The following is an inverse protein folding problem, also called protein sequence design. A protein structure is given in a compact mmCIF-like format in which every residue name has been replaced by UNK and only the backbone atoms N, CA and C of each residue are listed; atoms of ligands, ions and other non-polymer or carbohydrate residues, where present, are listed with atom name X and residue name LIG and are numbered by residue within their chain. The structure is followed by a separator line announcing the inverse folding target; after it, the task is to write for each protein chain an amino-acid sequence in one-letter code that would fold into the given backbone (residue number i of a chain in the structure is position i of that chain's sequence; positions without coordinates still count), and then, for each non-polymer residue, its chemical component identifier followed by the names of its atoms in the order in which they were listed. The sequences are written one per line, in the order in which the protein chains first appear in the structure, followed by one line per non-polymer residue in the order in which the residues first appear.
data_IF_221972424643
#
_entry.id   IF_221972424643
#
_cell.length_a   1.000
_cell.length_b   1.000
_cell.length_c   1.000
_cell.angle_alpha   90.00
_cell.angle_beta   90.00
_cell.angle_gamma   90.00
#
_symmetry.space_group_name_H-M   'P 1'
#
loop_
_entity.id
_entity.type
_entity.pdbx_description
1 polymer ?
#
# COMPACT_ATOMS: atom_id res chain seq x y z
N UNK A 1 -30.52 -10.19 40.28
CA UNK A 1 -29.17 -9.36 41.16
C UNK A 1 -27.87 -10.50 40.40
N UNK A 2 -26.95 -9.35 40.05
CA UNK A 2 -26.25 -9.48 39.47
C UNK A 2 -25.24 -8.14 38.95
N UNK A 3 -25.14 -7.36 39.94
CA UNK A 3 -23.91 -6.19 39.71
C UNK A 3 -22.89 -6.18 39.59
N UNK A 4 -22.42 -6.39 38.76
CA UNK A 4 -20.72 -6.58 38.05
C UNK A 4 -20.66 -4.87 37.72
N UNK A 5 -19.41 -4.71 38.73
CA UNK A 5 -18.86 -3.37 39.17
C UNK A 5 -17.54 -3.07 37.67
N UNK A 6 -18.18 -1.73 37.18
CA UNK A 6 -17.29 -1.47 36.30
C UNK A 6 -16.30 -1.06 36.71
N UNK A 7 -15.73 -1.58 37.92
CA UNK A 7 -14.28 -0.70 38.48
C UNK A 7 -13.21 -2.22 37.78
N UNK A 8 -13.62 -3.28 37.90
CA UNK A 8 -12.70 -4.24 37.74
C UNK A 8 -12.13 -4.37 36.04
N UNK A 9 -12.23 -3.66 34.77
CA UNK A 9 -11.67 -3.60 34.19
C UNK A 9 -10.20 -2.80 33.40
N UNK A 10 -10.29 -2.02 34.68
CA UNK A 10 -8.94 -1.17 34.50
C UNK A 10 -7.74 -1.78 34.65
N UNK A 11 -8.03 -2.84 35.78
CA UNK A 11 -6.94 -3.32 36.37
C UNK A 11 -6.24 -4.87 35.61
N UNK A 12 -6.16 -4.83 34.53
CA UNK A 12 -5.24 -6.31 33.75
C UNK A 12 -4.49 -5.41 32.28
N UNK A 13 -3.73 -4.22 33.13
CA UNK A 13 -2.22 -3.27 32.31
C UNK A 13 -1.60 -4.42 32.55
N UNK A 14 -1.25 -5.51 31.39
CA UNK A 14 0.22 -6.25 31.48
C UNK A 14 1.35 -4.82 32.08
N UNK A 15 2.35 -5.52 33.29
CA UNK A 15 3.72 -4.96 33.90
C UNK A 15 4.54 -4.77 32.98
N UNK A 16 4.49 -5.22 31.45
CA UNK A 16 5.34 -4.90 30.75
C UNK A 16 5.29 -4.10 29.53
N UNK A 17 4.15 -3.20 29.23
CA UNK A 17 3.77 -2.13 28.68
C UNK A 17 4.44 -1.20 29.23
N UNK A 18 4.94 -0.20 27.84
CA UNK A 18 5.55 1.01 28.22
C UNK A 18 4.91 2.22 28.10
N UNK A 19 5.40 3.48 29.19
CA UNK A 19 4.42 4.79 29.54
C UNK A 19 3.65 4.89 28.00
N UNK A 20 4.26 5.15 26.67
CA UNK A 20 3.74 5.44 25.92
C UNK A 20 2.55 4.87 25.31
N UNK A 21 2.54 3.44 25.37
CA UNK A 21 1.23 2.76 25.11
C UNK A 21 0.06 3.03 26.08
N UNK A 22 0.30 3.19 27.43
CA UNK A 22 -0.64 3.62 28.44
C UNK A 22 -1.17 4.91 28.22
N UNK A 23 -0.44 5.89 27.84
CA UNK A 23 -0.79 7.14 27.17
C UNK A 23 -1.80 7.20 26.27
N UNK A 24 -1.77 5.85 25.26
CA UNK A 24 -2.90 5.90 24.27
C UNK A 24 -4.12 4.94 24.60
N UNK A 25 -4.04 4.37 25.17
CA UNK A 25 -5.35 3.82 25.97
C UNK A 25 -5.65 4.34 26.92
N UNK A 26 -5.43 5.60 27.64
CA UNK A 26 -5.82 6.02 28.48
C UNK A 26 -6.42 7.39 27.53
N UNK A 27 -5.81 7.96 26.10
CA UNK A 27 -6.25 8.60 25.36
C UNK A 27 -7.74 8.16 24.60
N UNK A 28 -7.62 6.78 23.84
CA UNK A 28 -8.94 6.17 23.20
C UNK A 28 -10.26 6.44 24.04
N UNK A 29 -9.98 6.02 25.94
CA UNK A 29 -10.66 6.22 26.77
C UNK A 29 -11.90 7.25 27.09
N UNK A 30 -10.85 8.25 27.21
CA UNK A 30 -11.30 9.73 26.88
C UNK A 30 -11.81 10.10 25.87
N UNK A 31 -11.32 9.99 24.93
CA UNK A 31 -12.30 10.17 23.35
C UNK A 31 -13.86 9.42 23.02
N UNK A 32 -13.73 8.10 24.15
CA UNK A 32 -15.26 7.49 23.54
C UNK A 32 -15.89 7.97 25.05
N UNK A 33 -15.79 8.74 25.98
CA UNK A 33 -16.48 9.29 26.91
C UNK A 33 -16.96 10.54 26.29
N UNK A 34 -15.93 11.57 26.42
CA UNK A 34 -16.34 12.78 25.49
C UNK A 34 -17.51 12.37 24.28
N UNK A 35 -17.00 11.40 23.52
CA UNK A 35 -18.24 11.56 22.28
C UNK A 35 -19.87 11.66 22.67
N UNK A 36 -19.82 10.46 23.68
CA UNK A 36 -21.58 9.85 24.67
C UNK A 36 -21.61 11.15 25.17
N UNK A 37 -20.57 11.85 25.91
CA UNK A 37 -21.26 13.35 26.46
C UNK A 37 -22.08 14.30 25.42
N UNK A 38 -21.38 14.36 24.70
CA UNK A 38 -21.72 15.57 23.48
C UNK A 38 -23.05 14.94 23.04
N UNK A 39 -23.22 13.36 22.69
CA UNK A 39 -24.27 12.98 22.48
C UNK A 39 -25.46 13.54 23.22
N UNK A 40 -25.75 13.21 23.97
CA UNK A 40 -26.76 13.37 25.24
C UNK A 40 -27.27 14.72 25.56
N UNK A 41 -25.95 15.76 24.87
CA UNK A 41 -26.19 17.31 25.44
C UNK A 41 -27.39 18.27 24.55
N UNK A 42 -27.85 17.52 23.03
CA UNK A 42 -28.09 18.19 22.20
C UNK A 42 -30.03 18.25 22.33
N UNK A 43 -30.24 19.49 22.26
CA UNK A 43 -31.77 19.54 22.28
C UNK A 43 -32.85 18.94 21.29
N UNK A 44 -33.48 18.36 21.06
CA UNK A 44 -34.23 17.77 20.25
C UNK A 44 -35.59 18.46 19.50
N UNK A 45 -34.13 19.10 18.17
CA UNK A 45 -35.04 19.42 17.34
C UNK A 45 -35.97 18.75 16.43
N UNK A 46 -37.24 18.99 16.34
CA UNK A 46 -38.08 18.23 15.81
C UNK A 46 -38.11 18.11 14.01
N UNK A 47 -37.10 17.29 13.38
CA UNK A 47 -36.95 17.25 12.08
C UNK A 47 -38.09 16.41 11.74
N UNK A 48 -38.68 17.11 10.62
CA UNK A 48 -39.64 16.15 9.75
C UNK A 48 -39.84 15.18 9.59
N UNK A 49 -40.28 14.29 9.75
CA UNK A 49 -40.19 12.91 9.21
C UNK A 49 -39.92 12.06 7.93
N UNK A 50 -38.43 12.77 7.34
CA UNK A 50 -39.13 11.79 5.83
C UNK A 50 -39.26 10.07 6.12
N UNK A 51 -39.73 9.82 4.81
CA UNK A 51 -40.40 8.52 4.76
C UNK A 51 -39.18 7.72 5.05
N UNK A 52 -39.66 6.66 5.69
CA UNK A 52 -38.99 5.41 6.57
C UNK A 52 -38.05 4.63 5.49
N UNK A 53 -37.35 5.16 4.85
CA UNK A 53 -36.03 4.32 4.07
C UNK A 53 -35.93 3.24 4.73
N UNK A 54 -35.79 1.89 4.42
CA UNK A 54 -35.52 0.72 5.24
C UNK A 54 -34.40 0.66 5.36
N UNK A 55 -33.32 1.23 6.24
CA UNK A 55 -32.21 1.41 5.90
C UNK A 55 -31.39 -0.29 6.51
N UNK A 56 -31.96 -0.97 6.97
CA UNK A 56 -31.79 -2.31 7.13
C UNK A 56 -31.71 -3.04 5.78
N UNK A 57 -32.61 -2.74 4.75
CA UNK A 57 -33.03 -3.60 3.45
C UNK A 57 -31.55 -3.38 2.58
N UNK A 58 -31.28 -1.86 2.59
CA UNK A 58 -30.64 -0.85 1.68
C UNK A 58 -28.79 -1.27 1.90
N UNK A 59 -29.25 -1.75 3.47
CA UNK A 59 -27.56 -2.11 3.79
C UNK A 59 -27.62 -3.69 3.66
N UNK A 60 -28.09 -4.12 3.73
CA UNK A 60 -27.96 -5.50 3.30
C UNK A 60 -27.87 -5.60 1.89
N UNK A 61 -28.51 -4.96 1.04
CA UNK A 61 -28.55 -5.14 -0.35
C UNK A 61 -27.16 -4.33 -0.77
N UNK A 62 -26.82 -3.35 -0.38
CA UNK A 62 -25.26 -2.65 -0.28
C UNK A 62 -24.15 -3.94 -0.04
N UNK A 63 -23.82 -4.31 1.43
CA UNK A 63 -23.01 -5.64 1.83
C UNK A 63 -23.11 -6.67 1.13
N UNK A 64 -24.81 -7.07 0.43
CA UNK A 64 -24.65 -8.14 -0.88
C UNK A 64 -23.86 -7.53 -2.40
N UNK A 65 -24.77 -6.99 -2.31
CA UNK A 65 -24.03 -5.78 -3.74
C UNK A 65 -22.00 -6.12 -3.75
N UNK A 66 -21.65 -5.75 -2.33
CA UNK A 66 -20.53 -5.03 -2.51
C UNK A 66 -19.70 -6.28 -2.45
N UNK A 67 -20.21 -7.84 -1.57
CA UNK A 67 -19.67 -9.20 -1.58
C UNK A 67 -19.60 -9.63 -3.07
N UNK A 68 -20.54 -9.81 -3.91
CA UNK A 68 -20.53 -10.14 -5.17
C UNK A 68 -19.42 -9.25 -5.94
N UNK A 69 -19.50 -8.43 -5.68
CA UNK A 69 -18.58 -7.48 -6.41
C UNK A 69 -16.83 -7.81 -6.16
N UNK A 70 -16.85 -7.99 -5.17
CA UNK A 70 -15.63 -8.64 -4.53
C UNK A 70 -15.18 -9.93 -5.11
N UNK A 71 -16.35 -10.95 -4.95
CA UNK A 71 -16.53 -11.78 -5.62
C UNK A 71 -16.51 -12.16 -6.75
N UNK A 72 -16.83 -11.20 -7.67
CA UNK A 72 -16.61 -11.18 -9.01
C UNK A 72 -15.18 -10.51 -9.37
N UNK A 73 -15.24 -9.66 -9.14
CA UNK A 73 -13.10 -9.17 -8.70
C UNK A 73 -12.42 -10.49 -8.69
N UNK A 74 -12.35 -10.62 -7.57
CA UNK A 74 -11.66 -11.94 -7.26
C UNK A 74 -11.40 -13.13 -8.50
N UNK A 75 -12.59 -13.38 -9.00
CA UNK A 75 -12.92 -14.44 -9.84
C UNK A 75 -12.19 -14.25 -11.37
N UNK A 76 -12.50 -12.85 -11.59
CA UNK A 76 -12.05 -12.47 -13.00
C UNK A 76 -10.26 -12.11 -12.93
N UNK A 77 -9.74 -11.79 -11.55
CA UNK A 77 -8.66 -11.52 -11.55
C UNK A 77 -8.09 -13.13 -11.39
N UNK A 78 -8.53 -13.82 -10.62
CA UNK A 78 -8.00 -15.89 -10.60
C UNK A 78 -7.82 -16.16 -12.01
N UNK A 79 -8.99 -15.81 -12.75
CA UNK A 79 -9.21 -16.30 -14.34
C UNK A 79 -7.86 -15.77 -15.36
N UNK A 80 -7.51 -14.25 -15.03
CA UNK A 80 -6.48 -13.77 -15.46
C UNK A 80 -4.76 -14.26 -15.25
N UNK A 81 -5.07 -14.74 -13.76
CA UNK A 81 -3.78 -15.10 -13.13
C UNK A 81 -3.74 -16.60 -13.52
N UNK A 82 -4.44 -17.37 -14.10
CA UNK A 82 -4.69 -18.54 -14.61
C UNK A 82 -3.92 -18.99 -15.94
N UNK A 83 -3.73 -17.77 -16.59
CA UNK A 83 -3.24 -17.49 -18.08
C UNK A 83 -1.87 -16.97 -17.98
N UNK A 84 -1.50 -16.52 -17.13
CA UNK A 84 0.02 -15.99 -17.62
C UNK A 84 0.82 -17.00 -17.09
N UNK A 85 1.62 -17.24 -18.36
CA UNK A 85 2.62 -18.27 -18.05
C UNK A 85 3.83 -17.64 -18.41
N UNK A 86 5.35 -18.12 -18.15
CA UNK A 86 6.60 -18.07 -18.74
C UNK A 86 6.68 -17.51 -20.43
N UNK A 87 5.78 -18.96 -21.03
CA UNK A 87 5.80 -18.62 -22.30
C UNK A 87 4.85 -17.28 -22.80
N UNK A 88 3.96 -16.68 -22.08
CA UNK A 88 3.17 -16.12 -22.64
C UNK A 88 4.20 -14.71 -22.51
N UNK A 89 4.64 -14.68 -21.11
CA UNK A 89 5.59 -13.65 -21.24
C UNK A 89 6.38 -13.19 -21.58
N UNK A 90 7.30 -14.51 -22.65
CA UNK A 90 8.71 -14.41 -23.20
C UNK A 90 7.87 -14.20 -24.54
N UNK A 91 6.71 -14.51 -25.05
CA UNK A 91 6.24 -14.24 -26.25
C UNK A 91 5.87 -12.27 -26.12
N UNK A 92 5.38 -11.96 -25.36
CA UNK A 92 5.29 -10.65 -25.19
C UNK A 92 6.46 -9.81 -25.04
N UNK A 93 7.54 -10.24 -24.17
CA UNK A 93 8.71 -9.76 -24.46
C UNK A 93 9.39 -9.60 -25.55
N UNK A 94 9.00 -10.92 -26.45
CA UNK A 94 9.86 -10.71 -27.90
C UNK A 94 9.34 -10.08 -28.94
N UNK A 95 7.55 -9.75 -28.64
CA UNK A 95 7.06 -8.68 -29.27
C UNK A 95 7.16 -7.24 -28.73
N UNK A 96 7.86 -6.56 -27.92
CA UNK A 96 7.83 -5.43 -27.35
C UNK A 96 9.66 -5.15 -27.66
N UNK A 97 9.95 -6.77 -28.00
CA UNK A 97 11.95 -5.92 -28.69
C UNK A 97 12.53 -6.12 -26.98
N UNK A 98 12.61 -6.20 -26.04
CA UNK A 98 12.58 -6.18 -24.91
C UNK A 98 13.82 -7.22 -24.88
N UNK A 99 15.26 -6.85 -24.66
CA UNK A 99 15.95 -7.19 -24.48
C UNK A 99 17.23 -6.46 -23.09
N UNK A 100 17.37 -7.30 -22.33
CA UNK A 100 18.47 -6.62 -21.21
C UNK A 100 19.40 -6.34 -21.55
N UNK A 101 20.36 -7.12 -22.53
CA UNK A 101 21.93 -6.71 -23.33
C UNK A 101 21.52 -5.09 -23.65
N UNK A 102 20.58 -5.24 -24.54
CA UNK A 102 20.37 -3.22 -25.29
C UNK A 102 20.33 -2.27 -24.09
N UNK A 103 19.39 -3.21 -23.46
CA UNK A 103 19.11 -1.87 -21.93
C UNK A 103 20.42 -0.83 -21.30
N UNK A 104 21.16 -2.88 -21.19
CA UNK A 104 22.06 -2.48 -20.38
C UNK A 104 23.74 -1.40 -21.34
N UNK A 105 23.68 -2.06 -22.35
CA UNK A 105 24.75 -1.70 -22.76
C UNK A 105 24.58 -0.49 -23.89
N UNK A 106 23.20 -0.38 -24.30
CA UNK A 106 22.80 0.72 -25.38
C UNK A 106 21.88 1.62 -24.73
N UNK A 107 21.29 1.21 -23.43
CA UNK A 107 20.85 2.15 -22.35
C UNK A 107 18.96 2.13 -23.31
N UNK A 108 19.00 1.28 -23.67
CA UNK A 108 17.39 1.21 -24.17
C UNK A 108 16.46 1.54 -23.42
N UNK A 109 15.41 1.70 -23.98
CA UNK A 109 14.51 2.07 -22.82
C UNK A 109 13.69 0.76 -22.46
N UNK A 110 13.17 0.68 -21.24
CA UNK A 110 12.34 -0.61 -20.47
C UNK A 110 11.02 -0.37 -21.10
N UNK A 111 10.32 -0.98 -21.60
CA UNK A 111 8.77 -1.40 -21.93
C UNK A 111 7.93 -0.85 -20.31
N UNK A 112 7.36 -0.23 -20.06
CA UNK A 112 6.10 0.23 -19.05
C UNK A 112 5.06 -1.31 -18.95
N UNK A 113 5.45 -2.93 -18.98
CA UNK A 113 4.80 -3.80 -18.82
C UNK A 113 5.05 -4.12 -17.35
N UNK A 114 3.49 -3.63 -16.95
CA UNK A 114 3.58 -4.13 -15.25
C UNK A 114 2.96 -5.82 -15.16
N UNK A 115 4.30 -6.51 -14.50
CA UNK A 115 3.14 -7.73 -13.98
C UNK A 115 2.79 -8.12 -12.86
N UNK A 116 1.32 -8.26 -12.67
CA UNK A 116 0.88 -8.24 -11.17
C UNK A 116 1.51 -9.59 -10.49
N UNK A 117 1.12 -10.84 -11.07
CA UNK A 117 2.07 -11.60 -10.34
C UNK A 117 3.21 -12.50 -10.95
N UNK A 118 4.14 -13.71 -10.28
CA UNK A 118 4.65 -13.98 -11.21
C UNK A 118 3.99 -15.29 -11.67
N UNK A 119 4.61 -15.84 -12.89
CA UNK A 119 4.25 -16.87 -13.79
C UNK A 119 4.01 -18.00 -12.44
N UNK A 120 2.80 -18.91 -12.31
CA UNK A 120 3.04 -19.93 -11.76
C UNK A 120 4.17 -20.81 -12.38
N UNK A 121 4.30 -21.12 -13.24
CA UNK A 121 5.22 -21.76 -14.12
C UNK A 121 6.61 -21.79 -13.89
N UNK A 122 7.02 -20.74 -13.27
CA UNK A 122 8.89 -20.35 -12.79
C UNK A 122 9.77 -21.28 -12.46
N UNK A 123 8.91 -22.16 -11.32
CA UNK A 123 9.74 -23.25 -11.01
C UNK A 123 10.41 -24.53 -12.44
N UNK A 124 9.06 -24.28 -12.65
CA UNK A 124 9.50 -25.59 -14.30
C UNK A 124 10.26 -24.99 -15.14
N UNK A 125 11.57 -24.00 -15.05
CA UNK A 125 12.45 -23.39 -15.87
C UNK A 125 13.11 -24.49 -15.67
N UNK A 126 14.01 -25.10 -16.44
CA UNK A 126 15.29 -26.35 -16.00
C UNK A 126 16.41 -25.26 -16.01
N UNK A 127 16.70 -24.14 -17.15
CA UNK A 127 17.57 -23.78 -17.47
C UNK A 127 17.68 -22.15 -16.90
N UNK A 128 18.98 -22.12 -15.56
CA UNK A 128 18.98 -20.94 -14.36
C UNK A 128 18.76 -20.09 -14.98
N UNK A 129 19.40 -19.56 -16.36
CA UNK A 129 19.98 -18.68 -17.16
C UNK A 129 18.92 -18.25 -17.67
N UNK A 130 17.70 -18.75 -18.52
CA UNK A 130 16.33 -18.37 -18.98
C UNK A 130 15.67 -17.68 -17.56
N UNK A 131 15.63 -18.80 -16.84
CA UNK A 131 14.78 -18.13 -15.28
C UNK A 131 15.13 -16.80 -14.80
N UNK A 132 16.42 -16.22 -14.77
CA UNK A 132 16.92 -15.10 -14.44
C UNK A 132 16.58 -14.29 -15.34
N UNK A 133 16.52 -14.44 -16.69
CA UNK A 133 16.60 -13.70 -17.56
C UNK A 133 14.86 -13.47 -17.83
N UNK A 134 13.75 -14.18 -17.69
CA UNK A 134 12.29 -13.78 -17.42
C UNK A 134 12.17 -12.93 -15.60
N UNK A 135 13.06 -13.38 -14.91
CA UNK A 135 12.62 -12.87 -13.69
C UNK A 135 13.16 -11.09 -14.12
N UNK A 136 14.38 -10.82 -14.28
CA UNK A 136 14.84 -9.51 -14.28
C UNK A 136 13.87 -8.61 -15.73
N UNK A 137 13.32 -9.36 -16.65
CA UNK A 137 12.23 -8.76 -17.84
C UNK A 137 11.24 -8.15 -16.67
N UNK A 138 10.85 -9.46 -15.99
CA UNK A 138 9.39 -8.87 -15.16
C UNK A 138 9.59 -7.71 -13.78
N UNK A 139 10.67 -7.71 -13.32
CA UNK A 139 10.88 -7.64 -12.04
C UNK A 139 10.99 -5.59 -12.52
N UNK A 140 12.42 -5.95 -13.03
CA UNK A 140 12.80 -4.04 -13.76
C UNK A 140 11.90 -3.13 -14.30
N UNK A 141 11.15 -3.44 -14.99
CA UNK A 141 9.89 -1.97 -15.24
C UNK A 141 9.30 -1.63 -13.74
N UNK A 142 8.73 -2.85 -12.67
CA UNK A 142 8.26 -2.41 -11.52
C UNK A 142 9.11 -2.03 -10.46
N UNK A 143 10.55 -1.87 -10.35
CA UNK A 143 11.55 -1.36 -9.81
C UNK A 143 11.41 0.25 -10.68
N UNK A 144 11.59 0.03 -11.46
CA UNK A 144 11.86 1.83 -12.45
C UNK A 144 10.43 2.89 -12.37
N UNK A 145 9.28 1.93 -11.87
CA UNK A 145 8.34 2.72 -11.65
C UNK A 145 7.76 2.94 -10.35
N UNK A 146 8.56 1.98 -9.47
CA UNK A 146 9.05 2.38 -8.31
C UNK A 146 9.66 3.75 -7.76
N UNK A 147 11.01 3.88 -8.98
CA UNK A 147 11.59 5.19 -8.33
C UNK A 147 11.19 6.17 -9.44
N UNK A 148 10.24 6.17 -10.27
CA UNK A 148 9.48 7.17 -11.01
C UNK A 148 8.42 7.62 -10.01
N UNK A 149 8.17 6.85 -9.31
CA UNK A 149 6.92 7.73 -8.06
C UNK A 149 7.37 8.10 -6.88
N UNK A 150 9.10 7.69 -6.48
CA UNK A 150 9.35 8.37 -5.71
C UNK A 150 10.15 9.66 -5.56
N UNK A 151 10.52 9.63 -7.33
CA UNK A 151 10.73 11.17 -7.37
C UNK A 151 9.97 12.18 -7.84
N UNK A 152 8.83 11.82 -8.82
CA UNK A 152 7.51 12.83 -8.14
C UNK A 152 7.40 13.14 -7.32
N UNK A 153 7.46 11.77 -6.20
CA UNK A 153 6.89 12.59 -4.93
C UNK A 153 8.19 13.83 -4.07
N UNK A 154 9.92 13.13 -4.81
CA UNK A 154 10.68 14.02 -3.48
C UNK A 154 10.14 15.77 -4.73
N UNK A 155 9.93 15.28 -6.09
CA UNK A 155 9.64 16.56 -6.97
C UNK A 155 8.64 17.96 -5.84
N UNK A 156 7.65 17.09 -5.79
CA UNK A 156 6.61 17.35 -5.04
C UNK A 156 7.02 17.96 -3.59
N UNK A 157 8.19 17.17 -2.67
CA UNK A 157 8.10 17.96 -1.47
C UNK A 157 9.31 18.85 -1.63
N UNK A 158 9.86 19.28 -2.89
CA UNK A 158 10.99 20.17 -2.75
C UNK A 158 10.21 21.33 -3.43
N UNK A 159 8.79 21.60 -4.03
CA UNK A 159 8.23 22.29 -4.44
C UNK A 159 7.32 22.75 -3.28
N UNK A 160 6.91 21.87 -2.22
CA UNK A 160 5.86 22.28 -1.27
C UNK A 160 7.36 22.90 -0.10
N UNK A 161 8.08 22.68 0.20
CA UNK A 161 9.52 23.44 0.92
C UNK A 161 9.82 24.71 0.63
N UNK A 162 9.73 25.02 -0.89
CA UNK A 162 9.94 25.93 -1.75
C UNK A 162 8.92 27.29 -1.50
N UNK A 163 7.36 26.86 -1.64
CA UNK A 163 6.60 27.59 -1.44
C UNK A 163 6.33 28.10 0.20
N UNK A 164 6.93 26.90 1.32
CA UNK A 164 6.36 27.49 2.47
C UNK A 164 7.67 28.26 2.61
N UNK A 165 9.27 28.24 2.59
CA UNK A 165 9.62 29.53 2.65
C UNK A 165 9.65 30.87 1.64
N UNK A 166 8.62 30.72 0.94
CA UNK A 166 8.26 31.90 0.09
C UNK A 166 7.18 32.52 0.90
N UNK A 167 6.06 31.47 1.16
CA UNK A 167 4.68 31.84 2.04
C UNK A 167 4.16 32.33 3.32
N UNK A 168 5.23 31.40 4.27
CA UNK A 168 5.28 31.08 5.45
C UNK A 168 3.94 29.63 5.58
N UNK A 169 2.79 29.64 3.97
CA UNK A 169 1.97 28.89 4.17
C UNK A 169 2.28 27.57 3.20
N UNK A 170 0.80 26.46 3.53
CA UNK A 170 1.08 25.35 2.70
C UNK A 170 -0.58 25.27 2.38
N UNK A 171 -0.83 24.69 0.89
CA UNK A 171 -2.56 24.63 0.96
C UNK A 171 -2.53 23.49 1.71
N UNK A 172 -4.06 23.30 1.66
CA UNK A 172 -4.41 22.18 2.85
C UNK A 172 -4.55 20.93 2.10
N UNK A 173 -4.30 20.64 0.63
CA UNK A 173 -4.53 19.62 0.39
C UNK A 173 -2.97 18.99 0.69
N UNK A 174 -2.06 19.82 0.51
CA UNK A 174 -0.48 19.72 0.36
C UNK A 174 0.19 19.62 2.01
N UNK A 175 -0.61 20.30 3.08
CA UNK A 175 -0.84 19.69 4.88
C UNK A 175 -1.46 18.24 4.44
N UNK A 176 -2.22 17.86 4.32
CA UNK A 176 -2.79 16.59 4.15
C UNK A 176 -2.02 15.39 3.62
N UNK A 177 -1.33 15.96 2.60
CA UNK A 177 -0.24 15.12 1.85
C UNK A 177 0.76 14.71 2.68
N UNK A 178 1.54 15.47 3.17
CA UNK A 178 2.78 15.43 4.32
C UNK A 178 2.23 14.82 5.30
N UNK A 179 1.37 14.73 5.97
CA UNK A 179 1.26 13.45 6.60
C UNK A 179 1.33 12.07 6.33
N UNK A 180 0.37 11.35 5.08
CA UNK A 180 1.10 10.36 4.47
C UNK A 180 2.17 9.97 4.20
N UNK A 181 2.75 11.02 3.62
CA UNK A 181 4.36 11.26 3.37
C UNK A 181 5.24 11.16 4.85
N UNK A 182 4.87 11.84 5.40
CA UNK A 182 5.91 12.02 6.85
C UNK A 182 5.57 10.46 7.73
N UNK A 183 4.64 9.74 7.75
CA UNK A 183 3.64 8.34 7.62
C UNK A 183 5.01 7.10 7.33
N UNK A 184 5.32 7.59 6.02
CA UNK A 184 5.43 6.54 4.98
C UNK A 184 6.88 6.49 5.40
N UNK A 185 7.95 7.46 5.74
CA UNK A 185 9.32 7.92 5.61
C UNK A 185 9.70 7.96 6.98
N UNK A 186 8.96 7.92 8.05
CA UNK A 186 8.81 7.70 9.41
C UNK A 186 9.81 8.88 9.85
N UNK A 187 8.68 10.28 9.57
CA UNK A 187 9.73 11.00 9.52
C UNK A 187 8.76 12.04 10.36
N UNK A 188 9.22 13.33 10.97
CA UNK A 188 7.73 14.38 11.64
C UNK A 188 7.41 15.01 10.23
N UNK A 189 6.17 15.49 10.47
CA UNK A 189 5.49 16.54 9.68
C UNK A 189 6.06 17.53 9.40
N UNK A 190 6.61 18.02 10.48
CA UNK A 190 7.36 19.70 10.37
C UNK A 190 9.14 19.37 9.14
N UNK A 191 9.40 17.86 9.31
CA UNK A 191 10.65 17.92 8.89
C UNK A 191 10.83 17.49 7.43
N UNK A 192 10.38 18.61 6.59
CA UNK A 192 10.47 18.52 5.03
C UNK A 192 11.32 18.20 4.31
N UNK A 193 12.87 18.48 5.03
CA UNK A 193 14.18 18.35 4.49
C UNK A 193 14.70 17.20 4.76
N UNK A 194 14.43 16.54 5.94
CA UNK A 194 14.43 15.09 6.19
C UNK A 194 13.22 14.32 5.15
N UNK A 195 12.24 14.52 5.05
CA UNK A 195 12.00 13.11 4.46
C UNK A 195 12.45 13.74 2.54
N UNK A 196 12.59 15.05 2.45
CA UNK A 196 13.70 14.90 0.78
C UNK A 196 14.62 14.46 0.52
N UNK A 197 15.31 13.87 1.72
CA UNK A 197 16.62 13.31 2.26
C UNK A 197 15.97 11.34 2.31
N UNK A 198 15.44 11.23 2.49
CA UNK A 198 14.82 9.88 2.42
C UNK A 198 14.03 9.48 1.23
N UNK A 199 13.13 10.16 0.48
CA UNK A 199 12.49 10.18 -0.42
C UNK A 199 13.68 9.94 -1.83
N UNK A 200 14.80 9.27 -1.59
CA UNK A 200 15.50 8.81 -2.94
C UNK A 200 15.42 7.41 -3.44
N UNK A 201 16.01 7.28 -5.28
CA UNK A 201 15.56 6.45 -5.75
C UNK A 201 16.71 5.52 -5.08
N UNK A 202 16.47 4.46 -4.97
CA UNK A 202 17.27 3.06 -4.95
C UNK A 202 17.78 2.74 -6.51
N UNK A 203 19.19 2.28 -6.16
CA UNK A 203 19.78 1.64 -7.93
C UNK A 203 18.79 0.64 -8.37
N UNK A 204 18.53 0.27 -9.51
CA UNK A 204 17.81 -1.12 -9.73
C UNK A 204 18.49 -1.88 -9.76
N UNK A 205 19.68 -2.30 -9.61
CA UNK A 205 20.51 -3.21 -9.79
C UNK A 205 20.54 -3.82 -8.09
N UNK A 206 20.38 -2.65 -7.12
CA UNK A 206 20.68 -3.65 -5.60
C UNK A 206 18.70 -3.92 -5.67
N UNK A 207 17.77 -3.11 -6.23
CA UNK A 207 16.68 -4.00 -5.45
C UNK A 207 16.73 -5.55 -6.25
N UNK A 208 16.94 -5.01 -7.62
CA UNK A 208 17.19 -6.67 -8.31
C UNK A 208 17.46 -7.88 -8.31
N UNK A 209 19.05 -7.34 -7.51
CA UNK A 209 19.31 -8.33 -6.58
C UNK A 209 18.88 -8.81 -5.24
N UNK A 210 18.30 -8.24 -4.38
CA UNK A 210 17.45 -8.20 -3.15
C UNK A 210 16.34 -9.57 -3.75
N UNK A 211 15.57 -8.49 -4.37
CA UNK A 211 14.67 -9.28 -4.75
C UNK A 211 15.17 -10.56 -5.66
N UNK A 212 15.81 -10.80 -6.35
CA UNK A 212 16.24 -12.40 -6.93
C UNK A 212 16.29 -13.33 -5.73
N UNK A 213 17.17 -12.89 -4.55
CA UNK A 213 17.69 -13.19 -3.43
C UNK A 213 16.42 -13.54 -2.56
N UNK A 214 15.80 -12.95 -1.95
CA UNK A 214 14.55 -12.79 -1.13
C UNK A 214 13.16 -13.89 -1.75
N UNK A 215 13.28 -13.71 -3.04
CA UNK A 215 12.05 -14.37 -3.45
C UNK A 215 12.29 -15.57 -4.46
N UNK A 216 13.69 -15.89 -4.41
CA UNK A 216 14.41 -17.37 -4.76
C UNK A 216 14.87 -17.24 -6.72
N UNK A 217 14.36 -16.34 -6.69
CA UNK A 217 14.12 -15.79 -8.21
C UNK A 217 12.91 -16.16 -9.02
N UNK A 218 11.65 -15.49 -8.20
CA UNK A 218 10.10 -15.97 -8.03
C UNK A 218 10.06 -16.78 -7.68
N UNK A 219 10.11 -18.01 -7.27
CA UNK A 219 9.96 -19.60 -7.35
C UNK A 219 9.54 -19.55 -6.05
N UNK A 220 10.21 -18.92 -4.99
CA UNK A 220 9.71 -19.09 -3.64
C UNK A 220 7.83 -19.48 -3.69
N UNK A 221 7.40 -20.14 -2.68
CA UNK A 221 6.26 -19.82 -2.20
C UNK A 221 5.26 -18.59 -2.25
N UNK A 222 6.25 -17.83 -1.17
CA UNK A 222 5.73 -16.43 -0.79
C UNK A 222 5.51 -15.30 -2.03
N UNK A 223 6.65 -15.30 -3.13
CA UNK A 223 6.72 -14.74 -4.35
C UNK A 223 5.75 -15.59 -5.63
N UNK A 224 5.29 -17.05 -5.20
CA UNK A 224 4.18 -17.35 -6.25
C UNK A 224 2.88 -16.90 -5.77
N UNK A 225 2.69 -17.16 -4.32
CA UNK A 225 1.03 -17.29 -3.66
C UNK A 225 1.12 -16.00 -3.16
N UNK A 226 2.09 -15.37 -2.50
CA UNK A 226 1.82 -13.74 -1.16
C UNK A 226 2.65 -12.81 -2.34
N UNK A 227 2.48 -12.72 -3.79
CA UNK A 227 3.08 -11.66 -4.79
C UNK A 227 4.22 -10.98 -4.02
N UNK A 228 5.12 -11.83 -3.10
CA UNK A 228 6.22 -10.90 -2.39
C UNK A 228 7.11 -11.34 -2.91
N UNK A 229 7.84 -9.93 -3.06
CA UNK A 229 9.35 -9.86 -4.40
C UNK A 229 10.36 -9.79 -2.78
N UNK A 230 10.15 -8.97 -2.01
CA UNK A 230 11.00 -8.09 -0.64
C UNK A 230 10.60 -9.06 0.06
#
# INVERSE_FOLDING_TARGET
AGNGSFGEFIGAVNPKMTTFERAIIGLMGLCTISLVAIASSMPHEIVPQSPKANFASAKSDFETASADLNRSYRNVTKDRLKHLTVGSLSETFSTLEYNLETVRDEGASVPRVFVVNMPQDMPHIRVPAERKRIFFKTVLPLVLKANDDILKERERLLRIKAEKAKTGKLAAADRLWLVAVSERYAVSRNNISEMIRRADIIPPSLALAQAAEESGWGTSRFALEGNALF
#
